data_IF_549687686058
#
_entry.id   IF_549687686058
#
_cell.length_a   1.000
_cell.length_b   1.000
_cell.length_c   1.000
_cell.angle_alpha   90.00
_cell.angle_beta   90.00
_cell.angle_gamma   90.00
#
_symmetry.space_group_name_H-M   'P 1'
#
loop_
_entity.id
_entity.type
_entity.pdbx_description
1 polymer ?
#
# COMPACT_ATOMS: atom_id res chain seq x y z
N UNK A 1 3.62 13.18 -14.45
CA UNK A 1 2.32 12.72 -13.49
C UNK A 1 2.71 10.96 -13.49
N UNK A 2 2.65 11.14 -12.25
CA UNK A 2 2.35 9.88 -12.05
C UNK A 2 1.13 9.10 -12.05
N UNK A 3 1.65 8.63 -12.81
CA UNK A 3 -0.07 8.04 -13.66
C UNK A 3 -0.08 6.22 -13.75
N UNK A 4 -0.78 5.87 -12.83
CA UNK A 4 -1.96 4.97 -12.74
C UNK A 4 -1.76 3.43 -12.86
N UNK A 5 -0.77 3.28 -13.52
CA UNK A 5 -0.48 1.65 -14.15
C UNK A 5 0.55 1.12 -12.31
N UNK A 6 0.70 2.16 -11.43
CA UNK A 6 1.39 1.70 -10.72
C UNK A 6 0.40 0.65 -9.39
N UNK A 7 -0.72 0.76 -9.44
CA UNK A 7 -2.01 -0.09 -8.23
C UNK A 7 -1.84 -1.75 -8.76
N UNK A 8 -1.42 -1.33 -10.16
CA UNK A 8 -1.60 -3.36 -10.74
C UNK A 8 -0.48 -3.69 -10.26
N UNK A 9 0.16 -3.22 -9.91
CA UNK A 9 1.99 -3.63 -10.27
C UNK A 9 2.30 -4.21 -8.44
N UNK A 10 1.55 -4.09 -6.92
CA UNK A 10 1.47 -4.40 -5.73
C UNK A 10 1.20 -5.36 -5.73
N UNK A 11 -0.08 -6.16 -6.22
CA UNK A 11 -0.28 -7.32 -6.37
C UNK A 11 0.03 -8.70 -6.96
N UNK A 12 1.36 -8.11 -7.30
CA UNK A 12 1.77 -9.37 -8.55
C UNK A 12 3.19 -10.06 -7.86
N UNK A 13 4.11 -9.37 -7.60
CA UNK A 13 5.57 -9.72 -7.03
C UNK A 13 5.60 -9.09 -5.69
N UNK A 14 6.15 -9.59 -4.75
CA UNK A 14 6.66 -9.77 -3.33
C UNK A 14 6.95 -8.30 -2.70
N UNK A 15 7.16 -7.67 -3.61
CA UNK A 15 8.20 -6.36 -2.99
C UNK A 15 6.57 -4.76 -2.40
N UNK A 16 6.67 -4.38 -1.48
CA UNK A 16 6.70 -3.49 -0.77
C UNK A 16 6.58 -1.86 -1.76
N UNK A 17 5.65 -1.43 -2.63
CA UNK A 17 5.74 0.08 -3.46
C UNK A 17 5.87 0.73 -2.11
N UNK A 18 6.40 2.01 -2.78
CA UNK A 18 6.84 3.23 -1.42
C UNK A 18 6.74 4.36 -3.26
N UNK A 19 5.56 4.92 -2.60
CA UNK A 19 5.66 6.75 -2.92
C UNK A 19 5.80 7.53 -1.82
N UNK A 20 6.51 9.18 -2.40
CA UNK A 20 6.44 9.94 -1.85
C UNK A 20 5.18 10.76 -1.44
N UNK A 21 4.51 10.90 -0.44
CA UNK A 21 3.31 11.73 -0.37
C UNK A 21 3.33 13.04 0.64
N UNK A 22 3.71 14.20 0.17
CA UNK A 22 3.60 15.06 0.67
C UNK A 22 4.87 15.19 1.86
N UNK A 23 6.18 14.73 0.68
CA UNK A 23 7.30 14.90 1.52
C UNK A 23 7.67 13.81 2.60
N UNK A 24 6.56 12.82 2.87
CA UNK A 24 7.21 11.73 3.66
C UNK A 24 6.70 10.15 2.52
N UNK A 25 7.70 9.27 3.13
CA UNK A 25 8.23 8.04 2.31
C UNK A 25 6.46 7.36 2.82
N UNK A 26 5.60 6.46 1.69
CA UNK A 26 4.80 5.70 2.63
C UNK A 26 4.84 4.75 1.67
N UNK A 27 4.73 3.84 2.42
CA UNK A 27 5.23 2.08 1.66
C UNK A 27 3.59 1.29 1.74
N UNK A 28 3.48 0.77 0.66
CA UNK A 28 2.39 -0.55 0.65
C UNK A 28 2.73 -1.74 0.78
N UNK A 29 2.27 -2.70 1.46
CA UNK A 29 1.86 -3.83 1.17
C UNK A 29 0.35 -4.70 1.14
N UNK A 30 0.66 -5.95 0.73
CA UNK A 30 -0.43 -7.11 0.58
C UNK A 30 -1.11 -7.23 2.22
N UNK A 31 -1.85 -6.79 2.19
CA UNK A 31 -2.54 -7.43 3.75
C UNK A 31 -3.09 -9.10 3.17
N UNK A 32 -3.20 -9.39 2.28
CA UNK A 32 -3.60 -10.53 2.23
C UNK A 32 -2.57 -11.90 2.72
N UNK A 33 -0.91 -11.48 2.40
CA UNK A 33 0.15 -12.43 2.52
C UNK A 33 0.40 -12.40 4.05
N UNK A 34 0.29 -11.03 4.10
CA UNK A 34 0.72 -10.58 5.97
C UNK A 34 -0.96 -10.34 6.57
N UNK A 35 -1.25 -11.08 6.95
CA UNK A 35 -2.15 -11.43 8.15
C UNK A 35 -2.68 -10.85 9.03
N UNK A 36 -1.37 -10.94 10.17
CA UNK A 36 -1.04 -10.30 11.32
C UNK A 36 0.14 -8.72 10.80
N UNK A 37 -0.08 -7.29 11.97
CA UNK A 37 0.66 -6.28 11.85
C UNK A 37 2.07 -6.48 12.33
N UNK A 38 2.57 -7.41 12.79
CA UNK A 38 3.98 -7.54 13.17
C UNK A 38 4.93 -7.96 11.95
N UNK A 39 4.47 -9.29 11.42
CA UNK A 39 4.95 -9.52 10.07
C UNK A 39 4.70 -8.89 9.15
N UNK A 40 3.72 -7.89 8.82
CA UNK A 40 3.75 -6.80 7.64
C UNK A 40 4.72 -5.93 8.45
N UNK A 41 4.97 -5.53 9.55
CA UNK A 41 6.18 -4.20 10.20
C UNK A 41 7.77 -4.83 9.81
N UNK A 42 7.84 -6.23 10.28
CA UNK A 42 8.90 -6.77 10.26
C UNK A 42 9.53 -6.58 8.16
N UNK A 43 8.39 -7.67 7.74
CA UNK A 43 8.55 -6.84 5.92
C UNK A 43 8.85 -5.47 5.38
N UNK A 44 8.26 -4.99 5.93
CA UNK A 44 8.29 -3.40 5.55
C UNK A 44 10.04 -2.78 6.08
N UNK A 45 10.17 -2.97 7.81
CA UNK A 45 11.46 -2.36 8.38
C UNK A 45 12.70 -3.23 7.97
N UNK A 46 12.32 -4.93 8.20
CA UNK A 46 13.67 -6.00 8.19
C UNK A 46 14.28 -5.76 6.57
N UNK A 47 13.87 -5.53 5.60
CA UNK A 47 13.93 -5.24 4.15
C UNK A 47 14.73 -3.73 4.01
N UNK A 48 14.40 -3.02 4.72
CA UNK A 48 14.90 -1.71 4.57
C UNK A 48 14.31 -0.59 3.32
N UNK A 49 13.06 -0.70 3.31
CA UNK A 49 11.80 -0.23 2.48
C UNK A 49 11.91 0.70 2.87
N UNK A 50 11.67 1.52 4.41
CA UNK A 50 11.58 2.61 4.78
C UNK A 50 12.94 2.78 5.48
N UNK A 51 14.03 3.74 5.12
CA UNK A 51 15.18 4.14 5.83
C UNK A 51 14.36 4.39 7.31
N UNK A 52 15.26 4.21 8.18
CA UNK A 52 15.03 3.95 9.63
C UNK A 52 13.57 2.91 10.20
N UNK A 53 13.17 2.29 9.17
CA UNK A 53 11.74 1.49 9.40
C UNK A 53 10.56 1.94 9.53
N UNK A 54 9.27 1.67 9.21
CA UNK A 54 8.05 2.69 9.68
C UNK A 54 8.04 2.46 10.88
N UNK A 55 7.61 3.37 11.64
CA UNK A 55 7.17 3.19 13.42
C UNK A 55 6.15 2.91 13.12
N UNK A 56 4.92 3.09 12.62
CA UNK A 56 3.31 2.55 12.92
C UNK A 56 3.36 2.03 11.21
N UNK A 57 2.15 0.89 11.44
CA UNK A 57 1.58 0.32 10.13
C UNK A 57 0.05 0.28 10.39
N UNK A 58 -1.07 0.86 9.56
CA UNK A 58 -2.45 1.32 9.19
C UNK A 58 -2.91 -0.12 8.51
N UNK A 59 -4.10 -0.54 7.99
CA UNK A 59 -4.41 -1.84 7.40
C UNK A 59 -5.39 -0.27 6.92
N UNK A 60 -5.64 -0.43 5.43
CA UNK A 60 -6.30 0.08 4.47
C UNK A 60 -6.87 -0.52 3.82
N UNK A 61 -8.05 -0.22 3.09
CA UNK A 61 -8.84 -0.89 1.82
C UNK A 61 -8.08 -0.11 0.41
N UNK A 62 -7.60 -0.69 -0.50
CA UNK A 62 -7.49 -0.40 -1.96
C UNK A 62 -8.19 -1.04 -2.44
N UNK A 63 -9.14 0.82 -3.33
CA UNK A 63 -10.55 -0.04 -4.35
C UNK A 63 -10.31 0.73 -5.46
N UNK A 64 -10.17 0.10 -6.79
CA UNK A 64 -10.34 0.47 -7.98
C UNK A 64 -11.37 1.64 -8.46
N UNK A 65 -11.11 2.99 -8.87
CA UNK A 65 -11.95 3.78 -9.13
C UNK A 65 -12.30 4.08 -10.10
N UNK A 66 -13.37 4.05 -10.79
CA UNK A 66 -13.43 4.38 -12.25
C UNK A 66 -13.10 6.13 -12.12
N UNK A 67 -12.50 6.78 -12.88
CA UNK A 67 -12.81 9.13 -13.25
C UNK A 67 -12.72 8.89 -14.81
N UNK A 68 -13.38 9.40 -15.17
CA UNK A 68 -13.12 10.08 -16.65
C UNK A 68 -12.17 10.62 -16.91
N UNK A 69 -11.00 10.24 -16.24
CA UNK A 69 -9.71 10.51 -16.59
C UNK A 69 -9.14 9.33 -16.48
N UNK A 70 -9.62 7.96 -16.15
CA UNK A 70 -9.08 6.81 -16.84
C UNK A 70 -9.21 6.25 -15.13
N UNK A 71 -8.64 4.56 -14.76
CA UNK A 71 -8.67 4.51 -13.69
C UNK A 71 -7.71 4.60 -12.99
N UNK A 72 -8.47 4.56 -11.66
CA UNK A 72 -7.36 5.33 -10.10
C UNK A 72 -7.80 3.98 -8.94
N UNK A 73 -6.70 4.12 -7.89
CA UNK A 73 -7.15 3.50 -7.22
C UNK A 73 -7.05 4.50 -5.85
N UNK A 74 -8.42 4.04 -5.04
CA UNK A 74 -8.33 4.66 -3.83
C UNK A 74 -8.35 4.68 -2.38
N UNK A 75 -6.96 4.39 -1.54
CA UNK A 75 -7.24 4.15 -0.18
C UNK A 75 -8.66 4.40 0.56
N UNK A 76 -9.05 3.72 1.55
CA UNK A 76 -10.13 3.84 2.26
C UNK A 76 -10.03 3.15 3.86
N UNK A 77 -10.37 3.30 5.17
CA UNK A 77 -10.39 3.30 6.20
C UNK A 77 -11.38 2.04 5.95
N UNK A 78 -12.78 1.74 5.48
CA UNK A 78 -13.62 0.99 5.01
C UNK A 78 -13.45 0.01 4.04
N UNK A 79 -13.70 -1.34 4.23
CA UNK A 79 -13.78 -2.12 3.52
C UNK A 79 -15.04 -1.99 2.48
N UNK A 80 -14.89 -1.85 1.15
CA UNK A 80 -15.78 -1.14 0.27
C UNK A 80 -15.96 -2.74 -0.69
N UNK A 81 -16.65 -3.19 -1.67
CA UNK A 81 -16.92 -3.88 -2.24
C UNK A 81 -15.71 -3.76 -3.70
N UNK A 82 -15.27 -4.83 -3.89
CA UNK A 82 -14.10 -4.62 -4.82
C UNK A 82 -13.03 -4.12 -4.22
N UNK A 83 -12.53 -3.66 -2.69
CA UNK A 83 -11.48 -3.32 -2.75
C UNK A 83 -10.54 -4.64 -1.66
N UNK A 84 -9.06 -4.19 -1.77
CA UNK A 84 -8.39 -5.16 -1.37
C UNK A 84 -7.62 -4.98 0.12
N UNK A 85 -7.10 -5.84 1.09
CA UNK A 85 -6.72 -5.23 2.43
C UNK A 85 -5.69 -5.20 2.03
N UNK A 86 -4.51 -3.48 2.52
CA UNK A 86 -3.24 -3.21 2.25
C UNK A 86 -3.19 -2.65 3.93
N UNK A 87 -1.49 -3.06 4.15
CA UNK A 87 -0.85 -2.24 4.72
C UNK A 87 -0.31 -0.98 4.58
N UNK A 88 -0.52 0.27 4.95
CA UNK A 88 0.41 1.03 4.46
C UNK A 88 0.99 1.57 5.84
N UNK A 89 2.39 1.85 5.59
CA UNK A 89 3.48 2.00 6.16
C UNK A 89 4.21 3.35 6.42
N UNK A 90 4.48 4.33 7.79
CA UNK A 90 4.55 5.43 7.13
C UNK A 90 5.76 5.90 8.29
#
# INVERSE_FOLDING_TARGET
MKNMNTLLHFMRYFEPHCIENAGQKVCYVSALEYPDKDEALEALGGNGWIASGPSNIELKYAGLVRTDDGERWQLTDEQLPGSYPVWEAR
#
